data_IF_200466698891
#
_entry.id   IF_200466698891
#
_cell.length_a   1.000
_cell.length_b   1.000
_cell.length_c   1.000
_cell.angle_alpha   90.00
_cell.angle_beta   90.00
_cell.angle_gamma   90.00
#
_symmetry.space_group_name_H-M   'P 1'
#
loop_
_entity.id
_entity.type
_entity.pdbx_description
1 polymer ?
#
# COMPACT_ATOMS: atom_id res chain seq x y z
N UNK A 1 -11.44 27.57 9.86
CA UNK A 1 -11.91 26.40 9.67
C UNK A 1 -13.52 26.16 9.72
N UNK A 2 -14.23 26.71 10.21
CA UNK A 2 -16.01 25.93 10.23
C UNK A 2 -16.10 25.98 8.76
N UNK A 3 -15.82 27.33 8.00
CA UNK A 3 -16.52 27.26 6.71
C UNK A 3 -15.72 26.80 6.00
N UNK A 4 -14.48 26.03 6.18
CA UNK A 4 -13.66 25.03 4.90
C UNK A 4 -14.11 23.86 5.41
N UNK A 5 -14.26 23.24 6.53
CA UNK A 5 -15.10 21.97 7.12
C UNK A 5 -16.01 21.38 6.30
N UNK A 6 -17.04 22.48 6.41
CA UNK A 6 -18.32 22.68 5.20
C UNK A 6 -18.16 22.45 4.29
N UNK A 7 -17.18 23.51 3.38
CA UNK A 7 -17.40 23.49 2.38
C UNK A 7 -16.41 21.78 1.78
N UNK A 8 -15.48 21.23 2.45
CA UNK A 8 -14.84 20.08 2.62
C UNK A 8 -15.90 18.74 2.39
N UNK A 9 -16.72 19.07 3.72
CA UNK A 9 -17.44 17.82 3.54
C UNK A 9 -19.08 17.78 2.78
N UNK A 10 -19.28 19.02 2.37
CA UNK A 10 -20.00 19.37 0.82
C UNK A 10 -18.95 18.57 0.15
N UNK A 11 -17.81 19.04 -0.86
CA UNK A 11 -17.75 18.28 -1.39
C UNK A 11 -17.08 17.05 -1.84
N UNK A 12 -16.97 16.08 -0.65
CA UNK A 12 -16.58 14.62 -0.25
C UNK A 12 -18.13 14.02 -0.29
N UNK A 13 -19.12 14.85 0.29
CA UNK A 13 -20.57 14.10 0.06
C UNK A 13 -20.80 14.18 -1.50
N UNK A 14 -20.56 15.07 -2.10
CA UNK A 14 -21.31 14.94 -3.58
C UNK A 14 -20.17 14.06 -4.54
N UNK A 15 -19.15 14.31 -3.92
CA UNK A 15 -18.13 13.18 -4.99
C UNK A 15 -18.06 11.83 -4.59
N UNK A 16 -19.45 11.54 -3.36
CA UNK A 16 -19.43 10.21 -2.82
C UNK A 16 -20.66 9.86 -3.56
N UNK A 17 -21.71 10.73 -3.35
CA UNK A 17 -23.16 10.75 -4.38
C UNK A 17 -23.09 10.36 -5.75
N UNK A 18 -22.23 11.31 -6.34
CA UNK A 18 -22.01 11.58 -7.76
C UNK A 18 -20.98 10.36 -8.30
N UNK A 19 -20.26 9.71 -7.80
CA UNK A 19 -19.26 8.43 -8.18
C UNK A 19 -20.16 7.43 -7.66
N UNK A 20 -21.08 7.32 -6.68
CA UNK A 20 -21.47 6.14 -5.95
C UNK A 20 -22.45 5.56 -7.08
N UNK A 21 -23.16 6.82 -7.37
CA UNK A 21 -24.76 7.05 -8.56
C UNK A 21 -23.96 6.33 -10.18
N UNK A 22 -22.83 7.04 -10.46
CA UNK A 22 -22.43 7.16 -11.62
C UNK A 22 -21.60 5.29 -11.92
N UNK A 23 -21.42 4.60 -10.94
CA UNK A 23 -20.90 3.23 -10.90
C UNK A 23 -22.33 2.11 -10.95
N UNK A 24 -22.94 2.80 -9.94
CA UNK A 24 -24.40 2.06 -10.11
C UNK A 24 -24.85 2.25 -11.24
N UNK A 25 -25.10 3.42 -12.47
CA UNK A 25 -25.63 3.19 -13.63
C UNK A 25 -24.82 2.30 -14.89
N UNK A 26 -23.65 2.09 -14.38
CA UNK A 26 -22.40 1.46 -15.13
C UNK A 26 -22.72 -0.04 -14.74
N UNK A 27 -23.08 0.14 -13.31
CA UNK A 27 -23.36 -1.04 -12.78
C UNK A 27 -24.60 -2.38 -13.36
N UNK A 28 -25.43 -1.59 -13.25
CA UNK A 28 -26.96 -2.01 -13.39
C UNK A 28 -27.37 -1.83 -15.13
N UNK A 29 -26.66 -0.85 -15.71
CA UNK A 29 -27.23 -0.79 -17.13
C UNK A 29 -27.35 -1.64 -18.08
N UNK A 30 -27.93 -2.07 -18.72
CA UNK A 30 -27.74 -2.91 -19.72
C UNK A 30 -26.79 -2.18 -20.95
N UNK A 31 -26.17 -3.44 -21.29
CA UNK A 31 -24.91 -3.40 -22.33
C UNK A 31 -25.10 -2.43 -23.44
N UNK A 32 -26.33 -2.74 -24.24
CA UNK A 32 -26.71 -2.02 -25.79
C UNK A 32 -26.51 -0.43 -25.51
N UNK A 33 -27.72 0.12 -24.29
CA UNK A 33 -27.58 1.57 -23.89
C UNK A 33 -26.05 1.95 -23.43
N UNK A 34 -25.30 1.29 -22.66
CA UNK A 34 -24.20 1.79 -22.01
C UNK A 34 -23.37 1.88 -23.15
N UNK A 35 -23.09 0.87 -24.47
CA UNK A 35 -22.35 1.09 -25.27
C UNK A 35 -22.44 2.55 -26.07
N UNK A 36 -24.31 2.62 -26.61
CA UNK A 36 -24.86 3.49 -27.34
C UNK A 36 -24.03 4.89 -26.81
N UNK A 37 -24.27 5.20 -25.57
CA UNK A 37 -24.18 6.44 -24.94
C UNK A 37 -22.37 6.44 -24.88
N UNK A 38 -21.57 5.13 -24.23
CA UNK A 38 -19.62 5.32 -24.52
C UNK A 38 -19.45 5.65 -25.88
N UNK A 39 -20.34 5.36 -27.07
CA UNK A 39 -19.68 5.34 -28.28
C UNK A 39 -19.76 6.64 -28.87
N UNK A 40 -20.37 7.15 -27.63
CA UNK A 40 -20.67 9.27 -28.20
C UNK A 40 -18.90 10.20 -27.68
N UNK A 41 -18.55 9.15 -26.85
CA UNK A 41 -17.28 10.05 -26.19
C UNK A 41 -15.90 9.42 -27.23
N UNK A 42 -16.01 8.09 -28.17
CA UNK A 42 -14.87 7.61 -28.86
C UNK A 42 -14.77 8.87 -29.66
N UNK A 43 -13.60 9.05 -29.92
CA UNK A 43 -13.46 9.56 -31.72
C UNK A 43 -13.52 9.28 -32.80
N UNK A 44 -13.67 7.53 -32.63
CA UNK A 44 -13.79 7.13 -34.09
C UNK A 44 -15.25 6.67 -33.97
N UNK A 45 -16.16 7.05 -32.98
CA UNK A 45 -17.54 6.68 -33.00
C UNK A 45 -17.97 5.14 -32.63
N UNK A 46 -17.22 4.29 -32.34
CA UNK A 46 -17.02 3.30 -31.51
C UNK A 46 -16.13 2.78 -30.27
N UNK A 47 -16.53 2.60 -29.03
CA UNK A 47 -15.62 1.68 -28.40
C UNK A 47 -15.43 0.71 -27.80
N UNK A 48 -14.37 0.22 -29.00
CA UNK A 48 -14.08 -1.13 -29.37
C UNK A 48 -13.35 -1.93 -28.04
N UNK A 49 -12.93 -1.31 -26.99
CA UNK A 49 -12.42 -1.71 -25.60
C UNK A 49 -13.61 -2.10 -24.48
N UNK A 50 -14.86 -1.52 -25.05
CA UNK A 50 -16.09 -1.84 -24.09
C UNK A 50 -16.52 -3.21 -24.81
N UNK A 51 -16.22 -3.89 -24.78
CA UNK A 51 -16.61 -5.64 -24.97
C UNK A 51 -17.76 -6.22 -23.87
N UNK A 52 -18.65 -6.59 -24.63
CA UNK A 52 -19.62 -7.35 -23.77
C UNK A 52 -19.15 -8.60 -22.27
N UNK A 53 -17.93 -9.01 -22.57
CA UNK A 53 -16.90 -9.43 -21.80
C UNK A 53 -16.45 -8.78 -20.61
N UNK A 54 -16.22 -7.45 -21.03
CA UNK A 54 -15.89 -6.87 -19.74
C UNK A 54 -17.22 -6.39 -19.20
N UNK A 55 -17.93 -5.92 -19.78
CA UNK A 55 -19.14 -5.14 -18.80
C UNK A 55 -19.45 -6.46 -17.80
N UNK A 56 -19.80 -7.49 -18.31
CA UNK A 56 -20.27 -8.93 -17.76
C UNK A 56 -18.88 -9.27 -16.37
N UNK A 57 -18.05 -9.15 -16.32
CA UNK A 57 -16.72 -9.14 -15.50
C UNK A 57 -17.19 -8.06 -14.41
N UNK A 58 -17.09 -6.61 -14.85
CA UNK A 58 -17.26 -5.42 -13.95
C UNK A 58 -18.33 -4.88 -13.33
N UNK A 59 -19.88 -6.08 -14.10
CA UNK A 59 -21.15 -5.59 -13.56
C UNK A 59 -20.65 -5.78 -11.77
N UNK A 60 -20.79 -6.72 -11.53
CA UNK A 60 -21.13 -6.77 -9.98
C UNK A 60 -19.96 -5.76 -9.79
N UNK A 61 -18.48 -5.96 -9.56
CA UNK A 61 -17.69 -4.69 -8.65
C UNK A 61 -18.18 -3.22 -8.96
N UNK A 62 -18.91 -3.11 -9.98
CA UNK A 62 -19.46 -1.46 -10.35
C UNK A 62 -19.92 -1.25 -8.99
N UNK A 63 -21.15 -2.30 -9.26
CA UNK A 63 -22.59 -1.94 -8.59
C UNK A 63 -22.67 -1.94 -6.80
N UNK A 64 -21.60 -2.72 -6.68
CA UNK A 64 -21.62 -2.98 -5.69
C UNK A 64 -20.05 -2.03 -4.55
N UNK A 65 -19.00 -1.25 -5.63
CA UNK A 65 -18.50 -0.23 -5.29
C UNK A 65 -19.19 0.78 -5.28
N UNK A 66 -20.44 1.22 -6.36
CA UNK A 66 -20.83 2.30 -6.38
C UNK A 66 -22.07 2.00 -5.24
N UNK A 67 -22.76 0.86 -4.77
CA UNK A 67 -23.97 0.83 -3.59
C UNK A 67 -23.28 1.55 -2.20
N UNK A 68 -21.70 0.67 -2.12
CA UNK A 68 -21.22 1.24 -0.86
C UNK A 68 -20.92 3.21 -0.82
N UNK A 69 -20.13 3.34 -2.21
CA UNK A 69 -20.43 5.10 -1.96
C UNK A 69 -21.45 5.42 -1.93
N UNK A 70 -22.69 5.52 -3.04
CA UNK A 70 -24.09 6.23 -2.59
C UNK A 70 -24.84 5.91 -0.93
N UNK A 71 -24.43 5.25 -0.05
CA UNK A 71 -24.59 4.88 1.18
C UNK A 71 -24.22 5.69 2.05
N UNK A 72 -22.77 5.34 2.06
CA UNK A 72 -21.59 6.13 2.14
C UNK A 72 -21.95 7.99 2.09
N UNK A 73 -22.59 8.31 1.19
CA UNK A 73 -22.72 9.64 0.69
C UNK A 73 -24.23 9.84 1.23
N UNK A 74 -24.71 9.15 1.55
CA UNK A 74 -26.32 8.99 2.22
C UNK A 74 -26.22 9.53 3.70
N UNK A 75 -25.48 8.50 4.24
CA UNK A 75 -24.43 8.63 5.88
C UNK A 75 -24.64 10.13 5.54
N UNK A 76 -23.59 10.32 4.95
CA UNK A 76 -22.60 11.64 5.48
C UNK A 76 -23.93 13.03 5.24
N UNK A 77 -24.71 12.97 4.75
CA UNK A 77 -26.00 13.51 4.48
C UNK A 77 -27.22 13.42 6.08
N UNK A 78 -27.08 12.12 6.23
CA UNK A 78 -28.07 11.78 7.54
C UNK A 78 -27.60 12.41 8.61
N UNK A 79 -26.24 11.88 8.75
CA UNK A 79 -25.46 12.10 9.57
C UNK A 79 -24.37 13.53 9.48
N UNK A 80 -24.72 14.43 8.99
CA UNK A 80 -23.94 15.87 8.61
C UNK A 80 -22.97 16.12 9.37
N UNK A 81 -23.55 16.39 10.70
CA UNK A 81 -22.91 17.48 11.98
C UNK A 81 -21.74 15.91 12.34
N UNK A 82 -22.47 14.49 12.59
CA UNK A 82 -20.98 13.66 13.16
C UNK A 82 -19.93 13.85 11.58
N UNK A 83 -20.20 13.56 10.42
CA UNK A 83 -19.30 13.52 9.03
C UNK A 83 -18.63 14.73 9.50
N UNK A 84 -18.81 15.81 9.71
CA UNK A 84 -18.47 17.20 10.12
C UNK A 84 -17.50 17.28 11.41
N UNK A 85 -17.85 16.72 12.38
CA UNK A 85 -17.17 16.22 13.64
C UNK A 85 -15.74 15.35 13.52
N UNK A 86 -16.13 14.56 12.66
CA UNK A 86 -15.01 13.09 12.59
C UNK A 86 -13.72 13.99 11.42
N UNK A 87 -14.38 14.48 10.11
CA UNK A 87 -13.76 14.97 9.24
C UNK A 87 -12.97 15.64 10.39
N UNK A 88 -13.44 16.72 10.65
CA UNK A 88 -12.43 18.17 11.47
C UNK A 88 -11.57 17.05 12.56
N UNK A 89 -11.77 16.34 13.62
CA UNK A 89 -10.44 15.62 13.96
C UNK A 89 -9.69 15.09 13.54
N UNK A 90 -10.17 14.15 12.19
CA UNK A 90 -8.90 13.67 11.43
C UNK A 90 -8.09 14.84 10.81
N UNK A 91 -8.37 15.89 10.49
CA UNK A 91 -8.16 17.43 9.81
C UNK A 91 -7.05 17.48 10.82
N UNK A 92 -7.65 17.95 12.38
CA UNK A 92 -6.65 18.49 13.29
C UNK A 92 -5.89 17.28 13.55
N UNK A 93 -6.23 16.23 13.42
CA UNK A 93 -5.04 15.09 14.24
C UNK A 93 -3.84 15.10 13.01
N UNK A 94 -4.18 15.15 11.97
CA UNK A 94 -3.12 14.28 10.75
C UNK A 94 -1.99 15.51 10.95
N UNK A 95 -2.11 16.65 11.41
CA UNK A 95 -0.68 17.37 11.40
C UNK A 95 0.33 17.41 12.39
N UNK A 96 -1.31 17.15 13.69
CA UNK A 96 -0.11 16.89 15.12
C UNK A 96 0.56 15.93 14.77
N UNK A 97 -0.40 14.79 14.61
CA UNK A 97 0.52 13.22 14.52
C UNK A 97 1.85 13.40 13.59
N UNK A 98 1.79 13.83 12.22
CA UNK A 98 2.96 14.23 11.16
C UNK A 98 3.95 14.79 11.54
N UNK A 99 3.76 16.02 12.59
CA UNK A 99 4.25 16.71 13.22
C UNK A 99 6.09 15.56 14.76
N UNK A 100 4.49 15.47 15.70
CA UNK A 100 5.11 14.62 16.20
C UNK A 100 5.89 13.31 16.04
N UNK A 101 5.44 12.54 14.71
CA UNK A 101 6.18 11.48 14.24
C UNK A 101 7.90 12.04 13.71
N UNK A 102 7.22 13.46 13.01
CA UNK A 102 8.67 13.95 13.02
C UNK A 102 9.42 14.36 13.62
N UNK A 103 9.43 14.72 14.70
CA UNK A 103 9.89 15.52 15.60
C UNK A 103 10.22 14.10 16.62
N UNK A 104 10.00 13.34 16.91
CA UNK A 104 10.24 12.17 17.33
C UNK A 104 11.31 11.42 16.74
N UNK A 105 11.00 11.55 15.32
CA UNK A 105 12.07 10.77 14.43
C UNK A 105 13.22 11.77 14.33
N UNK A 106 13.14 13.04 14.40
CA UNK A 106 14.41 14.18 14.92
C UNK A 106 15.30 13.64 16.00
N UNK A 107 14.24 13.88 17.12
CA UNK A 107 14.68 14.13 18.36
C UNK A 107 15.50 12.37 18.23
N UNK A 108 15.37 11.46 17.84
CA UNK A 108 15.85 10.32 18.01
C UNK A 108 17.25 10.15 17.40
N UNK A 109 16.88 10.52 15.92
CA UNK A 109 18.34 10.86 15.18
C UNK A 109 19.41 12.04 15.59
N UNK A 110 18.81 13.19 16.57
CA UNK A 110 19.90 14.29 17.08
C UNK A 110 20.42 12.84 17.83
N UNK A 111 19.74 12.04 18.79
CA UNK A 111 20.07 11.41 20.18
C UNK A 111 20.53 10.39 19.73
N UNK A 112 20.59 9.89 18.19
CA UNK A 112 21.63 9.29 17.83
C UNK A 112 23.18 9.63 17.56
N UNK A 113 24.39 9.67 18.90
CA UNK A 113 25.47 9.94 19.25
C UNK A 113 26.52 9.61 18.56
N UNK A 114 26.14 9.84 16.82
CA UNK A 114 27.17 9.26 15.99
C UNK A 114 28.34 9.83 15.76
N UNK A 115 28.44 11.08 16.30
CA UNK A 115 29.78 12.07 16.63
C UNK A 115 30.67 11.66 17.77
N UNK A 116 29.94 10.91 18.75
CA UNK A 116 30.64 10.45 19.80
C UNK A 116 31.32 9.26 19.39
N UNK A 117 30.97 8.57 18.33
CA UNK A 117 31.91 7.23 18.07
C UNK A 117 33.28 7.45 17.93
N UNK A 118 33.91 6.73 18.34
CA UNK A 118 35.34 6.52 18.35
C UNK A 118 35.61 5.83 16.71
N UNK A 119 36.91 6.73 16.41
CA UNK A 119 36.99 5.74 14.52
C UNK A 119 37.00 4.51 14.82
N UNK A 120 38.09 3.77 15.87
CA UNK A 120 37.78 2.29 16.02
C UNK A 120 36.57 1.47 16.66
N UNK A 121 35.70 2.36 17.11
CA UNK A 121 34.06 1.48 17.14
C UNK A 121 33.39 2.00 15.85
N UNK A 122 33.61 2.55 14.94
CA UNK A 122 33.28 2.50 13.73
C UNK A 122 33.98 1.39 12.60
N UNK A 123 34.95 1.42 12.99
CA UNK A 123 36.23 -0.20 12.13
C UNK A 123 35.00 -1.13 12.69
N UNK A 124 34.67 -1.49 14.25
CA UNK A 124 34.27 -2.48 14.58
C UNK A 124 32.53 -2.22 14.29
N UNK A 125 31.84 -1.70 13.67
CA UNK A 125 30.66 -1.40 13.44
C UNK A 125 30.61 -1.73 11.65
N UNK A 126 31.87 -1.34 11.28
CA UNK A 126 32.16 -1.57 9.82
C UNK A 126 32.30 -3.33 9.87
N UNK A 127 32.91 -4.02 10.40
CA UNK A 127 33.23 -5.55 10.36
C UNK A 127 32.35 -6.06 11.18
N UNK A 128 31.63 -5.83 11.69
CA UNK A 128 30.35 -6.17 12.16
C UNK A 128 29.27 -6.46 11.40
N UNK A 129 29.24 -5.01 10.04
CA UNK A 129 28.32 -4.83 9.37
C UNK A 129 28.35 -6.18 7.54
N UNK A 130 30.12 -5.69 7.68
CA UNK A 130 30.93 -6.86 6.75
C UNK A 130 30.57 -8.35 6.82
N UNK A 131 31.06 -8.42 7.94
CA UNK A 131 30.13 -10.30 8.52
C UNK A 131 29.70 -10.20 8.71
N UNK A 132 28.23 -9.77 8.93
CA UNK A 132 26.70 -9.94 8.77
C UNK A 132 26.57 -9.98 7.13
N UNK A 133 26.99 -9.15 6.24
CA UNK A 133 26.52 -9.09 4.34
C UNK A 133 27.14 -10.33 4.43
N UNK A 134 28.33 -10.80 4.71
CA UNK A 134 29.16 -11.72 3.95
C UNK A 134 28.70 -13.15 4.70
N UNK A 135 28.29 -13.26 5.85
CA UNK A 135 28.25 -14.20 6.27
C UNK A 135 26.14 -14.46 5.89
N UNK A 136 25.33 -14.06 5.08
CA UNK A 136 24.20 -14.12 4.39
C UNK A 136 24.56 -13.54 2.78
N UNK A 137 25.43 -13.17 2.18
CA UNK A 137 26.09 -13.23 0.63
C UNK A 137 25.98 -14.20 0.42
N UNK A 138 26.68 -15.37 0.85
CA UNK A 138 27.17 -16.88 0.56
C UNK A 138 26.12 -17.42 0.53
N UNK A 139 24.83 -17.58 1.14
CA UNK A 139 23.47 -17.69 0.76
C UNK A 139 22.43 -17.81 0.15
N UNK A 140 22.21 -15.83 -0.34
CA UNK A 140 21.53 -15.49 -1.62
C UNK A 140 20.60 -16.13 -2.23
N UNK A 141 22.00 -16.75 -3.23
CA UNK A 141 21.45 -17.56 -4.65
C UNK A 141 21.30 -18.92 -4.48
N UNK A 142 21.30 -19.37 -3.14
CA UNK A 142 21.19 -20.83 -3.01
C UNK A 142 19.79 -21.09 -3.72
N UNK A 143 19.14 -22.53 -3.70
CA UNK A 143 18.01 -23.06 -3.91
C UNK A 143 17.13 -22.98 -2.90
N UNK A 144 15.64 -22.08 -3.75
CA UNK A 144 14.19 -21.84 -2.47
C UNK A 144 14.32 -23.32 -1.64
N UNK A 145 14.07 -22.69 -0.59
CA UNK A 145 13.65 -24.05 0.53
C UNK A 145 12.22 -23.79 -0.07
N UNK A 146 11.47 -24.98 1.14
CA UNK A 146 9.87 -24.87 0.93
C UNK A 146 9.27 -23.59 1.31
N UNK A 147 9.32 -23.19 2.53
CA UNK A 147 8.56 -21.96 3.19
C UNK A 147 9.03 -20.65 1.90
N UNK A 148 9.97 -20.20 1.38
CA UNK A 148 10.48 -19.27 0.76
C UNK A 148 9.91 -19.90 -0.72
N UNK A 149 9.20 -20.60 -1.32
CA UNK A 149 9.22 -21.31 -2.38
C UNK A 149 7.38 -21.24 -2.56
N UNK A 150 6.89 -21.60 -0.89
CA UNK A 150 5.90 -21.12 -0.78
C UNK A 150 5.23 -20.08 -0.50
N UNK A 151 6.30 -19.19 0.22
CA UNK A 151 5.87 -17.82 0.18
C UNK A 151 5.59 -17.06 -1.06
N UNK A 152 6.53 -17.31 -2.23
CA UNK A 152 6.70 -16.96 -3.53
C UNK A 152 5.49 -17.38 -4.68
N UNK A 153 5.33 -18.06 -4.73
CA UNK A 153 4.05 -19.05 -5.27
C UNK A 153 2.52 -18.67 -4.82
N UNK A 154 2.56 -18.90 -3.17
CA UNK A 154 1.08 -18.70 -2.71
C UNK A 154 0.63 -16.94 -2.26
N UNK A 155 1.73 -16.60 -2.54
CA UNK A 155 1.59 -15.26 -1.89
C UNK A 155 2.14 -13.82 -3.02
N UNK A 156 3.10 -14.10 -3.07
CA UNK A 156 4.21 -13.20 -3.57
C UNK A 156 3.95 -12.87 -5.24
N UNK A 157 3.55 -13.66 -5.45
CA UNK A 157 3.81 -13.90 -7.16
C UNK A 157 2.15 -13.38 -7.55
N UNK A 158 1.31 -13.88 -6.75
CA UNK A 158 0.07 -13.35 -6.97
C UNK A 158 -0.34 -11.79 -7.04
N UNK A 159 -1.66 -11.63 -7.32
CA UNK A 159 -2.07 -9.99 -7.28
C UNK A 159 -1.93 -9.41 -6.07
N UNK A 160 -1.57 -8.15 -6.00
CA UNK A 160 -1.29 -7.33 -4.49
C UNK A 160 -2.41 -7.74 -3.49
N UNK A 161 -4.16 -7.83 -4.27
CA UNK A 161 -4.85 -7.87 -3.67
C UNK A 161 -5.05 -9.30 -2.47
N UNK A 162 -4.71 -10.79 -3.18
CA UNK A 162 -4.49 -11.78 -3.28
C UNK A 162 -3.47 -11.61 -1.24
N UNK A 163 -2.41 -10.90 -2.18
CA UNK A 163 -0.89 -10.96 -0.94
C UNK A 163 -1.98 -10.35 0.14
N UNK A 164 -2.48 -9.11 0.32
CA UNK A 164 -2.70 -8.71 1.09
C UNK A 164 -3.94 -9.22 2.35
N UNK A 165 -4.83 -9.67 1.63
CA UNK A 165 -6.20 -10.26 1.87
C UNK A 165 -6.04 -11.59 2.47
N UNK A 166 -5.13 -12.61 2.32
CA UNK A 166 -5.20 -13.63 2.48
C UNK A 166 -4.25 -14.05 3.54
N UNK A 167 -5.14 -14.78 4.79
CA UNK A 167 -4.43 -15.21 5.47
C UNK A 167 -4.87 -16.64 6.16
N UNK A 168 -4.96 -17.37 5.11
CA UNK A 168 -5.37 -18.62 5.50
C UNK A 168 -3.68 -19.79 6.03
N UNK A 169 -2.82 -18.96 5.66
CA UNK A 169 -1.36 -19.52 6.08
C UNK A 169 -0.38 -18.18 6.62
N UNK A 170 0.30 -18.79 7.65
CA UNK A 170 1.46 -18.33 8.79
C UNK A 170 2.47 -17.47 7.82
N UNK A 171 2.71 -18.19 6.41
CA UNK A 171 3.88 -17.62 5.87
C UNK A 171 3.75 -16.51 5.08
N UNK A 172 2.56 -15.70 5.61
CA UNK A 172 2.32 -14.18 4.40
C UNK A 172 2.74 -13.23 5.56
N UNK A 173 4.28 -12.95 5.51
CA UNK A 173 4.66 -11.76 5.91
C UNK A 173 4.10 -10.16 4.92
N UNK A 174 3.17 -10.01 5.04
CA UNK A 174 2.60 -8.87 3.92
C UNK A 174 3.60 -7.81 3.50
N UNK A 175 4.27 -7.23 4.38
CA UNK A 175 4.93 -6.36 4.33
C UNK A 175 6.37 -6.78 3.39
N UNK A 176 6.76 -8.11 3.98
CA UNK A 176 8.07 -8.44 3.19
C UNK A 176 7.47 -9.33 1.84
N UNK A 177 6.37 -9.93 1.12
CA UNK A 177 5.59 -10.55 0.34
C UNK A 177 5.57 -9.19 -0.49
N UNK A 178 4.94 -7.93 -0.17
CA UNK A 178 4.48 -6.66 -0.40
C UNK A 178 5.92 -6.39 -1.29
N UNK A 179 7.00 -6.40 -0.73
CA UNK A 179 8.85 -5.80 -0.89
C UNK A 179 9.14 -6.92 -1.83
N UNK A 180 8.94 -8.36 -1.70
CA UNK A 180 8.99 -8.87 -2.74
C UNK A 180 8.07 -9.12 -4.22
N UNK A 181 6.90 -8.71 -4.22
CA UNK A 181 6.35 -8.59 -5.38
C UNK A 181 6.72 -7.69 -5.77
N UNK A 182 6.93 -6.14 -5.52
CA UNK A 182 7.77 -5.40 -6.22
C UNK A 182 8.86 -5.50 -6.11
N UNK A 183 9.94 -6.24 -6.08
CA UNK A 183 11.56 -6.32 -6.54
C UNK A 183 11.01 -7.71 -7.83
N UNK A 184 9.95 -8.17 -7.98
CA UNK A 184 9.62 -9.19 -8.81
C UNK A 184 9.27 -9.13 -10.10
N UNK A 185 8.06 -8.07 -9.75
CA UNK A 185 7.76 -6.88 -10.74
C UNK A 185 9.05 -6.32 -11.71
N UNK A 186 10.17 -5.58 -11.23
CA UNK A 186 10.99 -5.02 -11.10
C UNK A 186 11.77 -5.68 -12.05
N UNK A 187 12.46 -6.75 -11.38
CA UNK A 187 13.36 -7.38 -12.06
C UNK A 187 13.52 -8.96 -12.98
N UNK A 188 11.84 -8.91 -12.61
CA UNK A 188 11.82 -10.12 -13.37
C UNK A 188 11.92 -11.66 -12.15
N UNK A 189 12.04 -12.87 -13.14
CA UNK A 189 12.66 -13.99 -12.45
C UNK A 189 14.60 -13.94 -11.95
N UNK A 190 14.77 -12.88 -11.60
CA UNK A 190 16.39 -12.86 -11.49
C UNK A 190 16.90 -13.73 -10.25
N UNK A 191 16.36 -14.98 -10.30
CA UNK A 191 16.29 -15.99 -9.18
C UNK A 191 16.00 -15.81 -7.60
N UNK A 192 16.40 -16.64 -6.68
CA UNK A 192 16.23 -17.10 -5.40
C UNK A 192 16.12 -15.65 -5.06
N UNK A 193 17.14 -14.75 -5.32
CA UNK A 193 17.67 -13.25 -4.25
C UNK A 193 16.38 -12.82 -3.81
N UNK A 194 15.78 -12.51 -5.21
CA UNK A 194 14.24 -11.43 -5.04
C UNK A 194 13.92 -11.71 -3.96
N UNK A 195 13.62 -13.07 -3.33
CA UNK A 195 12.76 -13.87 -2.63
C UNK A 195 13.35 -13.18 -1.03
N UNK A 196 14.85 -13.20 -0.68
CA UNK A 196 15.52 -13.30 -0.09
C UNK A 196 16.13 -11.48 0.14
N UNK A 197 16.46 -10.93 -0.34
CA UNK A 197 16.76 -9.54 -0.38
C UNK A 197 15.99 -8.68 0.29
N UNK A 198 14.41 -8.52 0.59
CA UNK A 198 14.19 -7.58 1.71
C UNK A 198 14.66 -8.22 3.48
N UNK A 199 14.50 -9.29 3.54
CA UNK A 199 15.20 -10.33 4.49
C UNK A 199 16.96 -9.85 4.83
N UNK A 200 17.78 -9.88 3.85
CA UNK A 200 19.09 -9.58 3.89
C UNK A 200 19.26 -8.37 3.72
N UNK A 201 18.47 -7.28 3.78
CA UNK A 201 18.41 -5.92 3.92
C UNK A 201 18.08 -5.21 5.25
N UNK A 202 17.24 -6.58 5.60
CA UNK A 202 16.78 -5.61 6.89
C UNK A 202 17.45 -6.75 8.10
N UNK A 203 18.41 -7.31 7.72
CA UNK A 203 19.14 -8.29 8.82
C UNK A 203 20.49 -7.75 9.25
N UNK A 204 20.68 -7.30 7.66
CA UNK A 204 22.36 -6.30 7.63
C UNK A 204 22.14 -4.69 8.20
N UNK A 205 21.04 -4.24 8.13
CA UNK A 205 20.45 -2.59 8.71
C UNK A 205 20.26 -3.13 10.28
N UNK A 206 19.39 -4.25 10.44
CA UNK A 206 19.43 -4.78 12.24
C UNK A 206 20.94 -4.37 12.81
N UNK A 207 22.14 -5.25 12.54
CA UNK A 207 23.10 -5.09 12.73
C UNK A 207 23.85 -3.78 13.38
N UNK A 208 23.67 -2.72 12.82
CA UNK A 208 23.56 -1.49 12.79
C UNK A 208 22.43 -0.80 13.91
N UNK A 209 21.74 -1.06 13.83
CA UNK A 209 20.35 -0.70 14.50
C UNK A 209 20.60 -1.10 16.06
N UNK A 210 21.16 -2.48 16.33
CA UNK A 210 20.91 -3.12 17.78
C UNK A 210 22.12 -2.72 18.46
N UNK A 211 23.60 -2.87 17.76
CA UNK A 211 24.66 -1.93 17.94
C UNK A 211 24.68 -0.18 18.42
N UNK A 212 23.74 0.48 17.71
CA UNK A 212 23.76 2.13 17.82
C UNK A 212 22.89 1.91 19.33
N UNK A 213 22.01 1.13 19.55
CA UNK A 213 21.14 0.50 20.70
C UNK A 213 21.66 0.55 22.02
N UNK A 214 22.16 -0.80 21.56
CA UNK A 214 23.50 -1.34 23.35
C UNK A 214 24.05 -0.39 23.59
N UNK A 215 24.80 0.32 22.53
CA UNK A 215 25.65 1.54 22.96
C UNK A 215 25.36 2.72 23.72
N UNK A 216 23.78 3.22 23.56
CA UNK A 216 23.12 3.99 24.40
C UNK A 216 23.11 3.95 26.36
#
# INVERSE_FOLDING_TARGET
MKKIITVLSLLITVLLLFNGFLLLLLGIGQYDGLRTFLDQFASDGSLESFTIGLHNRLRIPLSLTGSILFVLGGLSVTMRERFKHTLQAFLLWLPVYAKATWEDSWVFGKELRLKDIAWWEWLLLISLVALAFAGRWVWIDRPMMHDESYTFIAFAQRGLRASMTDYHLPNNHIFNTLLIHVLYGWLGNAGPIIVRLPAFVAGVLLTVSVYLYTRR
#
